data_IF_355994028628
#
_entry.id   IF_355994028628
#
_cell.length_a   1.000
_cell.length_b   1.000
_cell.length_c   1.000
_cell.angle_alpha   90.00
_cell.angle_beta   90.00
_cell.angle_gamma   90.00
#
_symmetry.space_group_name_H-M   'P 1'
#
loop_
_entity.id
_entity.type
_entity.pdbx_description
1 polymer ?
#
# COMPACT_ATOMS: atom_id res chain seq x y z
N UNK A 1 15.93 -6.93 2.03
CA UNK A 1 15.73 -6.12 2.74
C UNK A 1 15.05 -5.99 4.15
N UNK A 2 15.55 -5.26 5.26
CA UNK A 2 14.76 -5.41 6.60
C UNK A 2 13.55 -4.23 6.52
N UNK A 3 12.44 -4.69 7.02
CA UNK A 3 11.29 -3.56 7.41
C UNK A 3 10.95 -3.69 8.39
N UNK A 4 9.92 -2.25 8.91
CA UNK A 4 9.49 -2.49 10.65
C UNK A 4 8.68 -3.81 10.61
N UNK A 5 8.09 -4.70 9.85
CA UNK A 5 6.67 -6.15 9.36
C UNK A 5 7.97 -6.91 8.92
N UNK A 6 8.86 -7.07 8.88
CA UNK A 6 9.76 -8.08 8.84
C UNK A 6 10.54 -8.06 7.07
N UNK A 7 11.57 -9.34 6.97
CA UNK A 7 12.03 -9.45 5.71
C UNK A 7 11.86 -9.61 4.45
N UNK A 8 12.05 -8.93 3.54
CA UNK A 8 11.23 -9.17 1.91
C UNK A 8 12.82 -9.25 1.19
N UNK A 9 12.70 -10.19 0.55
CA UNK A 9 13.23 -10.71 -0.14
C UNK A 9 13.38 -9.98 -1.94
N UNK A 10 14.39 -9.51 -2.60
CA UNK A 10 14.18 -8.59 -3.38
C UNK A 10 15.18 -9.18 -4.45
N UNK A 11 14.89 -9.66 -5.84
CA UNK A 11 15.71 -9.84 -7.01
C UNK A 11 15.53 -8.29 -7.67
N UNK A 12 17.09 -8.30 -8.43
CA UNK A 12 17.12 -7.24 -9.79
C UNK A 12 17.59 -7.89 -10.60
N UNK A 13 16.85 -8.23 -11.83
CA UNK A 13 17.12 -8.38 -13.14
C UNK A 13 18.24 -7.43 -13.78
N UNK A 14 18.78 -8.03 -15.10
CA UNK A 14 19.49 -7.37 -15.98
C UNK A 14 19.70 -6.48 -16.53
N UNK A 15 17.64 -6.61 -16.84
CA UNK A 15 16.80 -5.58 -17.69
C UNK A 15 16.15 -4.39 -17.17
N UNK A 16 16.77 -4.51 -15.54
CA UNK A 16 16.26 -3.31 -14.45
C UNK A 16 14.67 -3.78 -13.72
N UNK A 17 14.30 -5.11 -14.69
CA UNK A 17 12.92 -5.42 -13.67
C UNK A 17 13.58 -6.01 -11.96
N UNK A 18 12.62 -5.69 -11.35
CA UNK A 18 12.77 -5.80 -9.72
C UNK A 18 11.60 -6.35 -9.23
N UNK A 19 11.81 -7.17 -8.60
CA UNK A 19 10.63 -8.46 -8.05
C UNK A 19 10.53 -8.40 -6.55
N UNK A 20 9.85 -8.58 -5.83
CA UNK A 20 10.29 -8.07 -4.01
C UNK A 20 8.59 -9.34 -3.57
N UNK A 21 9.44 -10.16 -3.00
CA UNK A 21 8.28 -11.53 -2.37
C UNK A 21 8.58 -10.76 -1.35
N UNK A 22 6.84 -10.19 -0.84
CA UNK A 22 6.49 -10.01 0.12
C UNK A 22 6.22 -10.53 1.54
N UNK A 23 6.03 -9.86 2.13
CA UNK A 23 5.35 -10.36 4.05
C UNK A 23 4.16 -11.34 3.80
N UNK A 24 3.96 -11.92 4.51
CA UNK A 24 2.33 -12.62 4.54
C UNK A 24 1.12 -11.52 4.38
N UNK A 25 0.44 -11.60 3.14
CA UNK A 25 -0.75 -10.79 3.37
C UNK A 25 -2.08 -11.34 3.54
N UNK A 26 -2.61 -11.01 3.79
CA UNK A 26 -4.63 -11.51 4.08
C UNK A 26 -5.54 -10.58 4.32
N UNK A 27 -6.64 -11.21 3.53
CA UNK A 27 -8.00 -10.32 4.25
C UNK A 27 -8.09 -10.75 5.53
N UNK A 28 -8.51 -9.91 6.02
CA UNK A 28 -9.10 -9.74 7.47
C UNK A 28 -10.32 -9.50 7.97
N UNK A 29 -11.45 -8.36 7.14
CA UNK A 29 -12.75 -8.44 6.55
C UNK A 29 -13.30 -7.99 5.44
N UNK A 30 -14.47 -8.65 4.96
CA UNK A 30 -15.05 -8.58 4.09
C UNK A 30 -16.57 -7.96 4.13
N UNK A 31 -16.86 -7.06 2.92
CA UNK A 31 -18.17 -6.30 3.11
C UNK A 31 -18.03 -5.50 4.16
N UNK A 32 -17.12 -4.81 4.93
CA UNK A 32 -16.95 -3.47 5.91
C UNK A 32 -17.30 -2.53 5.06
N UNK A 33 -18.61 -2.14 5.57
CA UNK A 33 -19.12 -0.76 5.53
C UNK A 33 -19.38 0.45 6.51
N UNK A 34 -19.24 1.92 5.86
CA UNK A 34 -18.79 2.42 6.74
C UNK A 34 -19.69 3.84 5.64
N UNK A 35 -20.51 4.85 6.82
CA UNK A 35 -21.03 5.80 6.36
C UNK A 35 -20.05 6.75 6.16
N UNK A 36 -19.99 7.59 4.85
CA UNK A 36 -19.45 8.80 4.34
C UNK A 36 -19.68 9.95 3.86
N UNK A 37 -19.43 11.09 4.78
CA UNK A 37 -20.54 12.37 4.26
C UNK A 37 -20.38 12.58 3.09
N UNK A 38 -21.21 12.91 2.26
CA UNK A 38 -21.79 13.07 0.98
C UNK A 38 -21.70 11.97 -0.07
N UNK A 39 -21.37 10.50 0.76
CA UNK A 39 -21.11 9.86 -0.52
C UNK A 39 -21.85 8.51 -0.12
N UNK A 40 -22.28 8.56 1.05
CA UNK A 40 -23.51 7.42 2.07
C UNK A 40 -22.87 6.54 2.33
N UNK A 41 -23.06 5.26 2.44
CA UNK A 41 -22.91 3.97 2.16
C UNK A 41 -21.55 3.33 1.40
N UNK A 42 -20.84 3.55 1.94
CA UNK A 42 -19.28 2.85 1.46
C UNK A 42 -18.39 1.37 1.59
N UNK A 43 -18.86 0.49 1.13
CA UNK A 43 -18.40 -1.14 1.46
C UNK A 43 -17.18 -1.04 0.87
N UNK A 44 -16.20 -2.13 1.44
CA UNK A 44 -15.05 -2.37 0.97
C UNK A 44 -13.86 -3.42 1.88
N UNK A 45 -13.21 -4.02 1.69
CA UNK A 45 -12.35 -5.01 2.64
C UNK A 45 -11.22 -4.50 3.25
N UNK A 46 -11.22 -4.65 4.15
CA UNK A 46 -10.02 -4.50 5.24
C UNK A 46 -9.27 -5.85 5.21
N UNK A 47 -7.72 -5.38 4.67
CA UNK A 47 -6.83 -6.63 4.28
C UNK A 47 -5.17 -6.05 4.65
N UNK A 48 -4.48 -7.10 4.88
CA UNK A 48 -3.03 -6.64 5.07
C UNK A 48 -2.20 -6.91 3.82
N UNK A 49 -1.41 -5.91 3.45
CA UNK A 49 -0.16 -6.56 2.65
C UNK A 49 1.19 -5.63 2.80
N UNK A 50 1.29 -5.55 4.06
CA UNK A 50 2.66 -4.93 4.89
C UNK A 50 2.14 -3.23 5.33
N UNK A 51 1.01 -2.91 4.96
CA UNK A 51 0.50 -1.62 5.67
C UNK A 51 -1.00 -2.55 6.15
N UNK A 52 -1.71 -1.76 6.98
CA UNK A 52 -3.51 -2.01 6.26
C UNK A 52 -4.46 -0.91 5.56
N UNK A 53 -4.88 -1.31 4.70
CA UNK A 53 -5.74 -0.99 3.85
C UNK A 53 -7.33 -1.13 3.99
N UNK A 54 -7.91 -0.13 3.34
CA UNK A 54 -9.53 -0.08 3.08
C UNK A 54 -9.50 -0.46 1.90
N UNK A 55 -10.23 -1.20 1.03
CA UNK A 55 -10.05 -1.97 -0.34
C UNK A 55 -11.77 -1.43 -0.99
N UNK A 56 -11.51 -0.50 -1.83
CA UNK A 56 -13.09 -0.20 -2.59
C UNK A 56 -12.94 -0.85 -3.98
N UNK A 57 -14.13 -1.36 -4.65
CA UNK A 57 -14.36 -1.49 -5.72
C UNK A 57 -15.03 -0.36 -6.57
N UNK A 58 -15.39 0.20 -7.45
CA UNK A 58 -15.80 0.50 -8.06
C UNK A 58 -16.71 1.25 -7.70
N UNK A 59 -16.80 2.37 -6.60
CA UNK A 59 -17.44 3.02 -5.74
C UNK A 59 -16.52 4.64 -5.60
N UNK A 60 -17.31 5.52 -5.49
CA UNK A 60 -16.67 7.04 -5.42
C UNK A 60 -16.35 7.60 -7.31
N UNK A 61 -15.59 8.43 -7.39
CA UNK A 61 -15.66 8.83 -8.59
C UNK A 61 -14.53 8.19 -9.23
N UNK A 62 -14.62 8.27 -10.33
CA UNK A 62 -14.13 7.52 -11.47
C UNK A 62 -12.39 7.45 -11.13
N UNK A 63 -11.32 6.18 -11.52
CA UNK A 63 -10.20 6.23 -11.19
C UNK A 63 -9.50 6.56 -11.94
N UNK A 64 -9.41 7.91 -12.47
CA UNK A 64 -8.96 8.53 -13.65
C UNK A 64 -8.01 9.60 -13.41
N UNK A 65 -6.45 9.87 -13.84
CA UNK A 65 -5.86 11.16 -13.59
C UNK A 65 -6.50 12.59 -13.22
N UNK A 66 -7.51 12.80 -14.11
CA UNK A 66 -8.09 14.21 -14.02
C UNK A 66 -8.91 14.24 -12.53
N UNK A 67 -9.43 12.74 -12.03
CA UNK A 67 -9.80 13.11 -10.42
C UNK A 67 -9.30 13.12 -9.93
N UNK A 68 -8.08 13.07 -9.67
CA UNK A 68 -6.80 13.22 -8.41
C UNK A 68 -7.82 14.04 -6.89
N UNK A 69 -8.06 15.24 -7.58
CA UNK A 69 -8.48 15.69 -6.10
C UNK A 69 -9.67 15.47 -5.79
N UNK A 70 -10.67 14.71 -6.81
CA UNK A 70 -12.22 14.04 -5.77
C UNK A 70 -12.12 12.72 -5.41
N UNK A 71 -10.83 11.60 -6.01
CA UNK A 71 -10.13 10.90 -5.25
C UNK A 71 -9.79 10.68 -3.89
N UNK A 72 -9.06 11.94 -4.02
CA UNK A 72 -8.22 12.39 -2.70
C UNK A 72 -9.24 12.56 -1.54
N UNK A 73 -10.50 13.54 -2.04
CA UNK A 73 -11.25 13.88 -1.01
C UNK A 73 -11.96 12.48 -0.47
N UNK A 74 -12.74 11.73 -1.44
CA UNK A 74 -13.47 11.01 -1.40
C UNK A 74 -12.69 9.84 -0.16
N UNK A 75 -11.18 9.89 -0.82
CA UNK A 75 -10.72 8.48 -0.06
C UNK A 75 -10.24 9.12 1.64
N UNK A 76 -10.05 10.20 1.71
CA UNK A 76 -9.56 11.35 2.78
C UNK A 76 -10.96 10.72 3.76
N UNK A 77 -12.01 10.65 3.32
CA UNK A 77 -13.30 10.77 4.24
C UNK A 77 -13.47 9.79 4.27
N UNK A 78 -13.43 8.48 3.69
CA UNK A 78 -13.68 7.06 3.97
C UNK A 78 -12.23 6.94 5.64
N UNK A 79 -11.10 7.36 4.93
CA UNK A 79 -10.33 7.02 6.24
C UNK A 79 -10.66 7.64 7.61
N UNK A 80 -11.54 8.82 7.56
CA UNK A 80 -11.99 9.68 8.79
C UNK A 80 -13.20 8.84 9.06
N UNK A 81 -14.15 8.69 8.65
CA UNK A 81 -15.08 7.76 8.92
C UNK A 81 -14.60 6.19 9.58
N UNK A 82 -14.11 5.84 8.86
CA UNK A 82 -13.39 4.51 9.60
C UNK A 82 -13.14 4.66 10.64
N UNK A 83 -11.87 6.06 10.84
CA UNK A 83 -11.35 6.37 12.09
C UNK A 83 -12.38 6.50 13.04
N UNK A 84 -13.66 7.35 12.99
CA UNK A 84 -14.49 7.87 13.88
C UNK A 84 -15.37 6.60 14.25
N UNK A 85 -15.71 5.68 13.44
CA UNK A 85 -16.30 4.48 13.96
C UNK A 85 -15.57 3.18 14.29
N UNK A 86 -14.01 3.17 15.07
CA UNK A 86 -13.33 2.49 15.37
C UNK A 86 -13.53 1.21 14.40
N UNK A 87 -13.31 1.17 12.98
CA UNK A 87 -12.97 0.27 11.96
C UNK A 87 -11.44 -0.07 12.16
N UNK A 88 -11.18 -0.31 12.49
CA UNK A 88 -9.53 -1.14 12.37
C UNK A 88 -8.88 -2.37 11.77
N UNK A 89 -7.21 -2.38 11.36
CA UNK A 89 -7.07 -3.88 11.68
C UNK A 89 -6.83 -4.48 12.57
N UNK A 90 -6.12 -6.07 12.58
CA UNK A 90 -6.04 -6.94 13.65
C UNK A 90 -5.39 -6.29 15.01
N UNK A 91 -5.49 -6.26 15.68
CA UNK A 91 -5.16 -5.76 17.57
C UNK A 91 -5.32 -4.42 17.34
N UNK A 92 -6.35 -3.57 16.75
CA UNK A 92 -6.24 -2.17 16.63
C UNK A 92 -5.64 -1.27 15.67
N UNK A 93 -4.71 -2.17 14.66
CA UNK A 93 -3.84 -1.29 14.00
C UNK A 93 -4.72 -0.78 12.89
N UNK A 94 -4.03 0.82 12.47
CA UNK A 94 -4.70 1.91 12.12
C UNK A 94 -4.79 1.72 10.53
N UNK A 95 -6.30 1.80 10.24
CA UNK A 95 -6.29 1.97 8.84
C UNK A 95 -5.26 2.83 7.92
N UNK A 96 -4.37 3.39 7.59
CA UNK A 96 -3.84 4.35 7.19
C UNK A 96 -3.77 4.77 5.69
N UNK A 97 -4.03 3.29 4.60
CA UNK A 97 -4.40 3.38 3.48
C UNK A 97 -5.75 3.13 3.07
N UNK A 98 -6.23 3.89 1.89
CA UNK A 98 -7.09 3.74 1.43
C UNK A 98 -7.20 3.53 -0.34
N UNK A 99 -7.30 2.57 -0.97
CA UNK A 99 -7.39 2.37 -2.43
C UNK A 99 -8.69 1.90 -2.99
N UNK A 100 -9.11 2.36 -4.08
CA UNK A 100 -9.98 2.36 -5.07
C UNK A 100 -9.87 2.05 -6.11
N UNK A 101 -10.83 0.87 -6.64
CA UNK A 101 -10.28 0.28 -7.89
C UNK A 101 -11.27 0.44 -9.06
N UNK A 102 -11.04 0.86 -10.10
CA UNK A 102 -11.61 1.01 -11.41
C UNK A 102 -11.24 0.12 -12.19
N UNK A 103 -11.90 0.17 -13.63
CA UNK A 103 -11.16 -0.62 -14.94
C UNK A 103 -9.87 0.13 -15.80
N UNK A 104 -9.15 -0.67 -16.45
CA UNK A 104 -8.38 -0.11 -16.17
C UNK A 104 -8.03 0.61 -18.12
N UNK A 105 -6.95 1.29 -18.52
CA UNK A 105 -7.94 2.18 -19.73
C UNK A 105 -7.66 1.41 -20.72
N UNK A 106 -6.76 -0.13 -20.57
CA UNK A 106 -6.94 -0.50 -21.78
C UNK A 106 -6.73 -2.25 -21.02
N UNK A 107 -7.46 -2.97 -20.84
CA UNK A 107 -7.82 -4.35 -20.64
C UNK A 107 -6.88 -5.09 -20.75
N UNK A 108 -5.79 -4.84 -22.55
CA UNK A 108 -4.70 -5.45 -22.60
C UNK A 108 -3.49 -5.61 -21.59
N UNK A 109 -3.51 -4.07 -21.13
CA UNK A 109 -1.93 -4.11 -20.28
C UNK A 109 -2.21 -4.23 -19.24
N UNK A 110 -3.87 -3.88 -18.32
CA UNK A 110 -3.50 -4.17 -17.10
C UNK A 110 -5.17 -5.16 -16.61
N UNK A 111 -5.75 -5.65 -15.08
CA UNK A 111 -6.63 -6.57 -14.92
C UNK A 111 -7.39 -5.24 -14.39
N UNK A 112 -6.97 -4.03 -13.42
CA UNK A 112 -7.32 -3.55 -12.86
C UNK A 112 -6.39 -2.13 -12.81
N UNK A 113 -7.32 -0.39 -12.74
CA UNK A 113 -6.62 0.16 -12.45
C UNK A 113 -6.68 0.81 -10.71
N UNK A 114 -5.91 1.76 -10.01
CA UNK A 114 -6.03 1.72 -8.70
C UNK A 114 -5.56 3.24 -8.34
N UNK A 115 -6.29 4.40 -6.98
CA UNK A 115 -5.72 5.79 -6.94
C UNK A 115 -5.93 5.14 -5.26
N UNK A 116 -4.32 5.30 -4.93
CA UNK A 116 -4.22 5.06 -3.28
C UNK A 116 -4.03 6.37 -2.46
N UNK A 117 -4.94 6.10 -1.38
CA UNK A 117 -4.09 7.64 -0.44
C UNK A 117 -3.28 6.72 0.49
N UNK A 118 -2.28 7.42 0.71
CA UNK A 118 -1.30 7.45 1.53
C UNK A 118 -1.42 8.06 2.76
N UNK A 119 -0.56 7.65 3.96
CA UNK A 119 -0.35 8.50 4.92
C UNK A 119 -0.25 10.03 4.76
N UNK A 120 -0.50 11.36 5.15
CA UNK A 120 -0.16 12.84 4.84
C UNK A 120 -1.48 13.15 4.15
N UNK A 121 -2.14 12.72 3.48
CA UNK A 121 -3.13 13.18 2.25
C UNK A 121 -2.62 13.12 1.44
N UNK A 122 -1.30 11.95 1.21
CA UNK A 122 -1.04 11.72 0.01
C UNK A 122 -1.17 11.18 -1.28
N UNK A 123 -0.72 10.88 -2.53
CA UNK A 123 -1.65 9.87 -3.58
C UNK A 123 -0.09 9.28 -3.87
N UNK A 124 -0.28 7.88 -3.69
CA UNK A 124 0.72 6.79 -5.04
C UNK A 124 1.20 7.00 -6.15
N UNK A 125 1.66 7.64 -6.89
CA UNK A 125 1.70 7.47 -8.18
C UNK A 125 2.03 6.16 -9.32
N UNK A 126 2.39 4.90 -8.27
CA UNK A 126 2.81 3.72 -8.79
C UNK A 126 1.25 2.58 -8.32
N UNK A 127 1.87 1.81 -8.71
CA UNK A 127 0.45 0.74 -8.54
C UNK A 127 0.16 0.40 -6.99
N UNK A 128 1.40 0.98 -6.39
CA UNK A 128 1.26 0.24 -4.83
C UNK A 128 1.71 -0.66 -4.45
N UNK A 129 2.91 -1.08 -3.78
CA UNK A 129 3.69 -2.25 -3.26
C UNK A 129 2.99 -3.61 -2.81
N UNK A 130 2.60 -2.99 -1.33
CA UNK A 130 1.64 -2.93 0.00
C UNK A 130 0.64 -3.18 -0.62
N UNK A 131 -0.25 -2.38 -1.72
CA UNK A 131 -1.69 -2.39 -2.07
C UNK A 131 -1.91 -3.04 -2.76
N UNK A 132 -1.16 -3.45 -3.99
CA UNK A 132 -1.42 -4.68 -4.38
C UNK A 132 -1.07 -5.83 -4.35
N UNK A 133 -0.17 -5.90 -3.19
CA UNK A 133 -0.30 -7.53 -1.98
C UNK A 133 -1.67 -7.80 -1.05
N UNK A 134 -2.27 -6.93 -0.72
CA UNK A 134 -3.43 -6.97 -0.24
C UNK A 134 -4.68 -6.70 -1.00
N UNK A 135 -4.53 -6.52 -2.47
CA UNK A 135 -5.64 -6.57 -3.50
C UNK A 135 -5.48 -7.97 -3.71
N UNK A 136 -4.17 -8.37 -4.04
CA UNK A 136 -3.85 -10.25 -4.56
C UNK A 136 -4.57 -11.24 -3.31
N UNK A 137 -4.27 -10.99 -2.14
CA UNK A 137 -4.97 -11.49 -0.72
C UNK A 137 -6.30 -11.75 -0.87
N UNK A 138 -7.12 -10.49 -1.23
CA UNK A 138 -8.03 -10.54 -1.08
C UNK A 138 -8.65 -11.30 -2.69
N UNK A 139 -8.42 -11.02 -3.49
CA UNK A 139 -8.67 -12.02 -5.07
C UNK A 139 -8.64 -12.94 -4.41
N UNK A 140 -7.42 -13.60 -4.10
CA UNK A 140 -7.08 -15.51 -3.73
C UNK A 140 -8.12 -15.76 -2.77
N UNK A 141 -8.30 -15.40 -1.93
CA UNK A 141 -9.09 -15.25 -0.90
C UNK A 141 -10.96 -15.15 -1.62
N UNK A 142 -11.26 -15.08 -2.27
CA UNK A 142 -12.58 -14.66 -2.69
C UNK A 142 -12.47 -15.74 -4.08
N UNK A 143 -11.68 -16.65 -3.85
CA UNK A 143 -11.32 -17.68 -5.11
C UNK A 143 -11.23 -16.79 -6.99
N UNK A 144 -10.94 -15.62 -6.85
CA UNK A 144 -10.91 -14.92 -8.33
C UNK A 144 -9.33 -14.85 -8.64
N UNK A 145 -8.62 -15.30 -8.13
CA UNK A 145 -7.11 -15.98 -8.01
C UNK A 145 -6.44 -16.41 -7.83
N UNK A 146 -6.16 -17.44 -9.01
CA UNK A 146 -5.34 -19.20 -8.36
C UNK A 146 -3.73 -18.82 -7.75
N UNK A 147 -3.37 -19.72 -7.39
CA UNK A 147 -1.86 -19.65 -6.94
C UNK A 147 -1.16 -19.69 -8.46
N UNK A 148 0.26 -18.79 -8.48
CA UNK A 148 0.64 -18.45 -9.62
C UNK A 148 0.48 -17.75 -10.87
N UNK A 149 -1.12 -17.93 -10.62
CA UNK A 149 -1.72 -16.78 -12.06
C UNK A 149 -1.24 -15.36 -11.59
N UNK A 150 -1.03 -14.75 -12.95
CA UNK A 150 -0.29 -13.27 -13.31
C UNK A 150 -1.67 -12.09 -12.73
N UNK A 151 -1.61 -11.51 -11.82
CA UNK A 151 -2.75 -10.05 -12.21
C UNK A 151 -1.33 -8.77 -12.59
N UNK A 152 -2.39 -7.72 -13.39
CA UNK A 152 -1.39 -6.59 -13.76
C UNK A 152 -2.53 -5.41 -13.25
N UNK A 153 -2.03 -4.77 -11.93
CA UNK A 153 -2.12 -3.30 -11.50
C UNK A 153 -2.10 -2.89 -12.25
N UNK A 154 -2.50 -1.56 -12.96
CA UNK A 154 -2.09 -0.09 -13.26
C UNK A 154 -2.50 0.93 -11.91
N UNK A 155 -1.77 1.64 -12.14
CA UNK A 155 -1.57 3.20 -11.02
C UNK A 155 -2.58 4.04 -11.83
N UNK A 156 -3.20 5.29 -11.07
CA UNK A 156 -3.64 5.99 -11.42
C UNK A 156 -3.05 6.90 -13.10
N UNK A 157 -1.53 6.66 -12.97
CA UNK A 157 -0.73 7.25 -14.26
C UNK A 157 -0.12 6.01 -15.15
N UNK A 158 -1.55 4.69 -14.98
CA UNK A 158 -1.02 3.75 -15.89
C UNK A 158 0.36 3.07 -15.93
N UNK A 159 1.13 3.26 -15.21
CA UNK A 159 2.20 2.28 -14.98
C UNK A 159 1.48 1.13 -14.36
N UNK A 160 2.64 0.18 -14.79
CA UNK A 160 1.81 -1.50 -14.30
C UNK A 160 3.00 -2.08 -13.54
N UNK A 161 2.36 -2.79 -12.07
CA UNK A 161 2.93 -3.76 -11.64
C UNK A 161 2.54 -4.84 -11.89
N UNK A 162 2.99 -6.47 -12.39
CA UNK A 162 3.06 -7.52 -12.04
C UNK A 162 2.66 -8.43 -10.95
N UNK A 163 1.74 -8.92 -10.12
CA UNK A 163 1.35 -9.55 -9.12
C UNK A 163 1.10 -10.84 -9.37
N UNK A 164 1.52 -11.58 -8.45
CA UNK A 164 1.25 -13.19 -8.50
C UNK A 164 1.31 -13.69 -6.79
N UNK A 165 -0.09 -14.47 -5.91
CA UNK A 165 0.76 -15.23 -5.06
C UNK A 165 1.00 -16.80 -4.86
N UNK A 166 1.87 -17.01 -3.90
CA UNK A 166 1.82 -18.32 -3.28
C UNK A 166 1.12 -18.55 -2.07
N UNK A 167 0.63 -19.45 -1.91
CA UNK A 167 -0.21 -19.68 -0.22
C UNK A 167 0.82 -20.02 0.58
N UNK A 168 0.17 -19.49 2.08
CA UNK A 168 1.09 -19.87 2.98
C UNK A 168 -0.33 -20.13 4.11
N UNK A 169 -0.23 -21.43 4.36
CA UNK A 169 -1.18 -21.96 5.71
C UNK A 169 -2.39 -21.76 4.75
N UNK A 170 -3.50 -21.27 5.90
CA UNK A 170 -4.76 -21.46 5.33
C UNK A 170 -5.63 -19.96 5.10
N UNK A 171 -4.89 -19.25 5.62
CA UNK A 171 -5.63 -17.50 5.90
C UNK A 171 -4.60 -16.29 5.08
N UNK A 172 -3.23 -17.28 4.82
CA UNK A 172 -2.55 -16.14 4.08
C UNK A 172 -2.12 -16.44 2.48
N UNK A 173 -1.49 -15.54 2.37
CA UNK A 173 -0.77 -15.90 0.56
C UNK A 173 0.74 -14.92 0.76
N UNK A 174 1.88 -14.95 0.12
CA UNK A 174 2.78 -14.45 -0.01
C UNK A 174 3.20 -13.97 -1.80
N UNK A 175 2.78 -12.68 -1.46
CA UNK A 175 2.64 -11.91 -2.84
C UNK A 175 4.31 -11.74 -3.44
N UNK A 176 4.28 -12.10 -4.56
CA UNK A 176 5.18 -12.13 -5.27
C UNK A 176 4.90 -10.53 -6.62
N UNK A 177 5.52 -9.50 -6.27
CA UNK A 177 5.35 -8.30 -6.91
C UNK A 177 6.71 -7.88 -8.06
N UNK A 178 6.03 -7.78 -8.99
CA UNK A 178 7.21 -6.70 -10.22
C UNK A 178 7.09 -5.43 -10.85
N UNK A 179 7.73 -5.10 -11.11
CA UNK A 179 7.79 -3.57 -11.23
C UNK A 179 9.48 -2.89 -11.78
N UNK A 180 9.10 -1.75 -12.12
CA UNK A 180 10.68 -1.06 -12.60
C UNK A 180 10.79 0.56 -11.91
N UNK A 181 11.89 0.23 -11.37
CA UNK A 181 12.38 2.04 -11.25
C UNK A 181 13.18 2.53 -11.57
N UNK A 182 13.41 3.94 -11.84
CA UNK A 182 14.72 4.33 -12.47
C UNK A 182 15.10 5.05 -11.56
N UNK A 183 16.33 5.18 -11.52
CA UNK A 183 17.70 6.03 -11.37
C UNK A 183 17.25 7.47 -11.44
N UNK A 184 16.76 8.84 -10.69
CA UNK A 184 16.41 9.72 -11.16
C UNK A 184 17.13 10.90 -10.40
N UNK A 185 18.21 10.35 -9.49
CA UNK A 185 19.17 11.53 -8.93
C UNK A 185 20.48 10.96 -7.91
N UNK A 186 21.30 11.85 -7.88
CA UNK A 186 22.35 11.34 -6.75
C UNK A 186 22.80 12.26 -6.00
N UNK A 187 22.80 12.01 -4.43
CA UNK A 187 22.86 13.22 -3.18
C UNK A 187 24.01 12.86 -2.79
N UNK A 188 24.65 13.69 -2.09
CA UNK A 188 25.76 13.27 -1.27
C UNK A 188 25.32 14.26 0.27
N UNK A 189 25.19 13.46 1.43
CA UNK A 189 24.35 13.62 2.93
C UNK A 189 25.63 14.16 3.47
N UNK A 190 25.65 15.08 4.43
CA UNK A 190 26.83 15.57 5.32
C UNK A 190 25.95 15.71 6.57
N UNK A 191 26.93 14.70 7.29
CA UNK A 191 26.62 14.34 8.54
C UNK A 191 27.99 15.22 9.48
N UNK A 192 27.23 16.67 10.01
CA UNK A 192 28.16 17.32 10.27
C UNK A 192 28.25 17.24 12.23
N UNK A 193 30.00 16.64 12.27
CA UNK A 193 30.35 15.78 13.56
C UNK A 193 29.57 16.96 14.88
N UNK A 194 29.39 18.59 14.53
CA UNK A 194 28.98 19.32 15.30
C UNK A 194 27.68 19.78 15.29
N UNK A 195 26.72 19.13 14.64
CA UNK A 195 25.30 19.43 14.69
C UNK A 195 24.45 18.24 15.75
N UNK A 196 23.99 18.48 16.63
CA UNK A 196 23.66 17.66 17.59
C UNK A 196 22.35 16.83 16.99
N UNK A 197 21.54 17.05 16.02
CA UNK A 197 20.49 15.99 15.17
C UNK A 197 21.01 15.05 13.66
N UNK A 198 22.30 15.59 13.59
CA UNK A 198 23.29 14.46 12.69
C UNK A 198 22.69 13.41 12.60
N UNK A 199 21.79 12.88 13.69
CA UNK A 199 21.28 10.70 13.55
C UNK A 199 19.86 11.18 13.45
N UNK A 200 19.19 11.91 13.62
CA UNK A 200 17.67 12.53 13.40
C UNK A 200 17.20 12.99 14.91
N UNK A 201 16.18 13.38 15.39
CA UNK A 201 15.85 13.68 16.64
C UNK A 201 15.37 12.25 17.47
N UNK A 202 16.71 11.51 18.23
CA UNK A 202 16.19 10.88 19.08
C UNK A 202 14.98 11.00 19.94
N UNK A 203 13.96 9.93 20.47
CA UNK A 203 13.18 9.91 21.57
C UNK A 203 13.70 10.27 22.66
N UNK A 204 13.48 11.18 23.82
CA UNK A 204 13.74 11.88 24.78
C UNK A 204 13.23 10.65 25.97
N UNK A 205 12.76 9.69 25.77
CA UNK A 205 12.84 8.80 26.53
C UNK A 205 13.24 7.69 27.80
N UNK A 206 14.90 8.03 27.47
CA UNK A 206 16.11 7.23 27.82
C UNK A 206 16.91 8.53 28.43
N UNK A 207 16.83 9.27 29.32
CA UNK A 207 17.76 10.41 29.49
C UNK A 207 19.36 9.47 30.42
N UNK A 208 19.13 8.89 29.71
CA UNK A 208 20.39 7.55 30.62
C UNK A 208 21.93 7.70 29.13
N UNK A 209 21.74 8.01 28.39
CA UNK A 209 23.07 7.96 27.18
C UNK A 209 24.06 9.03 27.14
N UNK A 210 23.43 10.13 27.02
CA UNK A 210 23.96 11.17 26.67
C UNK A 210 25.32 11.75 27.87
N UNK A 211 26.37 10.38 27.21
CA UNK A 211 28.02 10.70 27.54
C UNK A 211 28.34 11.69 26.65
N UNK A 212 28.56 12.90 26.68
CA UNK A 212 29.45 13.86 25.80
C UNK A 212 30.74 13.32 25.79
N UNK A 213 31.35 12.68 24.95
CA UNK A 213 32.61 12.00 24.20
C UNK A 213 33.27 13.16 24.54
N UNK A 214 34.46 13.40 25.27
CA UNK A 214 35.38 14.35 25.15
C UNK A 214 36.41 14.25 24.10
#
# INVERSE_FOLDING_TARGET
IETPVGVVEVSLAQDGLVSVENVPSFRYGEGVTVNVPEWGAVSGEVAWGGNWFFLVESQGPPVDAGNIEALTDFTWKIRQSLKRDGITGRDGGEIDHIEVFGPPSDSKIADSRNFVLCPGKEYDRSPCGTGTSAKLACLHAAGKLAEGQMWRQASILDTVFEGSVRTEGDESVIPLIRGRAWVNGEATLILDPTDPFRFGIQDCGDSSSFKAGT
#
